data_IF_676744963369
#
_entry.id   IF_676744963369
#
_cell.length_a   1.000
_cell.length_b   1.000
_cell.length_c   1.000
_cell.angle_alpha   90.00
_cell.angle_beta   90.00
_cell.angle_gamma   90.00
#
_symmetry.space_group_name_H-M   'P 1'
#
loop_
_entity.id
_entity.type
_entity.pdbx_description
1 polymer ?
#
# COMPACT_ATOMS: atom_id res chain seq x y z
N UNK A 1 -7.43 1.27 15.12
CA UNK A 1 -8.94 1.00 13.29
C UNK A 1 -8.30 0.38 11.82
N UNK A 2 -7.48 -0.81 12.20
CA UNK A 2 -6.85 -1.38 11.41
C UNK A 2 -7.36 -3.54 11.12
N UNK A 3 -7.71 -3.03 12.27
CA UNK A 3 -8.41 -5.09 13.03
C UNK A 3 -9.07 -5.85 11.83
N UNK A 4 -10.29 -5.04 11.48
CA UNK A 4 -11.54 -5.39 10.68
C UNK A 4 -11.25 -6.45 9.10
N UNK A 5 -10.36 -5.83 8.49
CA UNK A 5 -10.07 -5.57 7.35
C UNK A 5 -9.43 -6.97 6.60
N UNK A 6 -8.24 -7.86 7.40
CA UNK A 6 -7.59 -8.49 7.09
C UNK A 6 -8.70 -9.94 6.66
N UNK A 7 -10.00 -10.27 7.36
CA UNK A 7 -11.01 -11.28 7.54
C UNK A 7 -10.91 -11.28 5.96
N UNK A 8 -11.48 -10.49 5.11
CA UNK A 8 -11.96 -10.47 3.96
C UNK A 8 -11.45 -10.61 2.76
N UNK A 9 -10.41 -9.88 2.79
CA UNK A 9 -9.40 -9.46 1.53
C UNK A 9 -8.05 -10.98 1.59
N UNK A 10 -7.41 -11.60 2.69
CA UNK A 10 -6.65 -12.23 2.40
C UNK A 10 -7.41 -13.98 1.50
N UNK A 11 -8.68 -14.24 2.67
CA UNK A 11 -9.63 -15.43 1.59
C UNK A 11 -9.91 -15.29 0.09
N UNK A 12 -9.83 -14.03 -0.30
CA UNK A 12 -10.03 -13.83 -1.79
C UNK A 12 -8.15 -13.96 -2.44
N UNK A 13 -7.83 -13.45 -1.87
CA UNK A 13 -5.96 -13.61 -2.69
C UNK A 13 -5.95 -15.01 -2.69
N UNK A 14 -6.32 -16.19 -1.40
CA UNK A 14 -5.77 -17.56 -1.62
C UNK A 14 -6.97 -18.18 -1.94
N UNK A 15 -7.84 -17.44 -2.58
CA UNK A 15 -9.17 -18.07 -3.23
C UNK A 15 -9.06 -17.94 -4.90
N UNK A 16 -8.24 -16.58 -5.75
CA UNK A 16 -8.22 -16.51 -6.48
C UNK A 16 -7.17 -16.91 -7.23
N UNK A 17 -5.71 -16.69 -6.36
CA UNK A 17 -4.60 -17.29 -6.64
C UNK A 17 -4.49 -19.11 -6.96
N UNK A 18 -5.30 -19.69 -6.35
CA UNK A 18 -5.63 -21.13 -6.06
C UNK A 18 -6.59 -21.54 -7.04
N UNK A 19 -8.07 -20.01 -7.29
CA UNK A 19 -9.23 -21.19 -7.79
C UNK A 19 -9.54 -20.66 -9.17
N UNK A 20 -8.86 -20.11 -9.91
CA UNK A 20 -9.02 -20.11 -11.68
C UNK A 20 -8.69 -21.08 -12.53
N UNK A 21 -9.76 -22.14 -12.59
CA UNK A 21 -9.57 -23.13 -13.41
C UNK A 21 -8.73 -24.59 -13.32
N UNK A 22 -9.03 -25.11 -11.82
CA UNK A 22 -9.16 -27.15 -11.88
C UNK A 22 -7.46 -27.30 -11.96
N UNK A 23 -6.51 -26.07 -12.26
CA UNK A 23 -5.19 -26.94 -12.50
C UNK A 23 -4.21 -27.21 -11.45
N UNK A 24 -3.38 -28.28 -11.03
CA UNK A 24 -2.88 -28.77 -9.87
C UNK A 24 -2.34 -27.26 -9.48
N UNK A 25 -2.17 -27.54 -7.87
CA UNK A 25 -1.80 -25.66 -7.15
C UNK A 25 0.03 -25.79 -8.17
N UNK A 26 -0.09 -24.85 -8.80
CA UNK A 26 1.14 -24.26 -8.77
C UNK A 26 1.74 -23.84 -7.95
N UNK A 27 2.97 -24.68 -7.96
CA UNK A 27 3.91 -24.54 -6.74
C UNK A 27 4.42 -22.61 -6.75
N UNK A 28 4.30 -22.60 -5.73
CA UNK A 28 4.71 -21.09 -5.20
C UNK A 28 6.07 -21.01 -6.04
N UNK A 29 6.84 -19.80 -7.03
CA UNK A 29 7.77 -19.52 -6.79
C UNK A 29 8.71 -19.10 -5.73
N UNK A 30 10.01 -19.53 -5.43
CA UNK A 30 10.90 -19.08 -4.17
C UNK A 30 11.03 -17.60 -3.72
N UNK A 31 10.47 -16.97 -5.30
CA UNK A 31 9.87 -15.42 -5.05
C UNK A 31 8.70 -14.90 -4.68
N UNK A 32 7.68 -15.92 -5.17
CA UNK A 32 6.22 -16.16 -4.53
C UNK A 32 6.53 -15.98 -3.27
N UNK A 33 7.05 -16.85 -2.26
CA UNK A 33 6.67 -17.22 -0.96
C UNK A 33 7.71 -16.07 0.03
N UNK A 34 8.75 -15.53 -0.50
CA UNK A 34 9.00 -14.22 0.37
C UNK A 34 8.39 -13.04 0.42
N UNK A 35 7.52 -12.89 -0.57
CA UNK A 35 6.82 -11.88 -0.91
C UNK A 35 5.39 -12.29 0.13
N UNK A 36 5.33 -13.18 0.22
CA UNK A 36 4.22 -13.76 0.25
C UNK A 36 4.60 -13.53 2.44
N UNK A 37 5.43 -14.08 2.83
CA UNK A 37 6.23 -13.80 3.76
C UNK A 37 6.14 -12.13 4.43
N UNK A 38 6.37 -11.42 3.99
CA UNK A 38 6.81 -10.27 3.92
C UNK A 38 5.57 -9.83 4.12
N UNK A 39 4.63 -9.80 3.34
CA UNK A 39 2.94 -9.51 3.49
C UNK A 39 2.43 -9.79 4.75
N UNK A 40 2.75 -10.52 5.47
CA UNK A 40 2.14 -11.67 6.46
C UNK A 40 2.68 -10.76 7.59
N UNK A 41 3.87 -10.47 7.37
CA UNK A 41 4.99 -9.91 8.27
C UNK A 41 4.10 -8.28 8.57
N UNK A 42 4.17 -7.10 7.76
CA UNK A 42 3.98 -5.74 7.57
C UNK A 42 2.49 -5.95 8.02
N UNK A 43 1.66 -6.84 7.90
CA UNK A 43 0.21 -6.69 8.02
C UNK A 43 0.13 -7.03 9.68
N UNK A 44 0.72 -7.81 10.22
CA UNK A 44 1.06 -8.05 11.74
C UNK A 44 1.38 -6.77 12.83
N UNK A 45 2.04 -6.05 11.54
CA UNK A 45 2.75 -4.50 12.68
C UNK A 45 2.06 -3.40 12.37
N UNK A 46 2.34 -2.38 12.98
CA UNK A 46 2.23 -1.36 12.88
C UNK A 46 3.13 -0.44 12.82
N UNK A 47 4.09 -0.75 12.70
CA UNK A 47 5.67 -0.35 12.64
C UNK A 47 5.59 0.97 11.27
N UNK A 48 6.55 2.46 11.42
CA UNK A 48 6.27 3.00 9.69
C UNK A 48 7.41 2.15 9.14
N UNK A 49 7.05 2.25 7.93
CA UNK A 49 8.06 1.56 6.92
C UNK A 49 8.82 2.88 5.95
N UNK A 50 8.37 3.98 6.05
CA UNK A 50 9.21 5.30 5.64
C UNK A 50 10.42 5.71 6.47
N UNK A 51 11.42 5.88 6.62
CA UNK A 51 12.46 6.29 6.93
C UNK A 51 12.24 7.75 7.28
N UNK A 52 12.53 7.96 8.96
CA UNK A 52 12.03 9.17 9.35
C UNK A 52 12.39 10.39 8.99
N UNK A 53 14.03 10.05 8.71
CA UNK A 53 14.73 11.43 7.88
C UNK A 53 14.60 11.65 6.84
N UNK A 54 14.29 10.62 5.77
CA UNK A 54 14.17 11.08 4.31
C UNK A 54 12.45 11.89 4.37
N UNK A 55 11.92 10.86 5.31
CA UNK A 55 10.59 11.54 5.21
C UNK A 55 10.20 13.51 5.53
N UNK A 56 11.23 13.46 7.16
CA UNK A 56 11.00 14.77 7.31
C UNK A 56 11.66 15.89 6.14
N UNK A 57 13.08 15.63 5.83
CA UNK A 57 13.18 16.36 4.53
C UNK A 57 12.22 16.43 3.41
N UNK A 58 11.78 15.82 2.46
CA UNK A 58 10.37 16.00 1.92
C UNK A 58 9.44 16.62 2.59
N UNK A 59 9.05 16.58 3.23
CA UNK A 59 7.89 17.39 3.72
C UNK A 59 8.10 19.02 4.05
N UNK A 60 9.40 19.35 4.63
CA UNK A 60 10.59 20.30 4.71
C UNK A 60 10.42 21.23 3.33
N UNK A 61 11.12 20.36 2.52
CA UNK A 61 10.95 20.92 0.76
C UNK A 61 10.00 21.50 0.12
N UNK A 62 8.67 20.43 0.79
CA UNK A 62 7.73 20.76 -0.28
C UNK A 62 6.83 21.94 0.89
N UNK A 63 7.39 21.95 2.01
CA UNK A 63 6.98 23.39 3.04
C UNK A 63 7.44 24.47 2.24
N UNK A 64 8.47 24.43 2.17
CA UNK A 64 9.48 25.54 1.75
C UNK A 64 8.88 26.65 0.11
N UNK A 65 8.47 25.68 -0.84
CA UNK A 65 7.35 26.21 -1.50
C UNK A 65 6.37 27.36 -1.42
N UNK A 66 5.69 26.81 0.02
CA UNK A 66 4.45 27.33 0.30
C UNK A 66 4.87 28.67 1.09
N UNK A 67 5.72 28.34 2.48
CA UNK A 67 6.10 29.69 3.02
C UNK A 67 7.65 29.17 3.89
N UNK A 68 8.76 29.83 3.35
CA UNK A 68 9.80 30.13 3.81
C UNK A 68 9.77 30.24 5.50
N UNK A 69 10.91 29.90 6.29
CA UNK A 69 11.33 29.62 7.84
C UNK A 69 10.39 28.92 8.10
N UNK A 70 9.76 27.92 8.04
CA UNK A 70 8.55 27.12 8.89
C UNK A 70 9.21 26.21 9.22
N UNK A 71 8.55 26.44 10.78
CA UNK A 71 9.11 25.46 11.69
C UNK A 71 8.42 24.65 12.37
N UNK A 72 8.70 22.91 12.11
CA UNK A 72 7.82 21.85 12.09
C UNK A 72 7.59 21.34 13.49
N UNK A 73 6.65 20.89 14.37
CA UNK A 73 6.83 20.25 15.84
C UNK A 73 7.27 18.54 15.14
N UNK A 74 7.94 17.91 16.23
CA UNK A 74 8.13 16.76 15.77
C UNK A 74 6.78 15.84 15.50
N UNK A 75 5.92 16.31 16.22
CA UNK A 75 4.49 15.49 16.56
C UNK A 75 3.56 15.39 14.57
N UNK A 76 4.14 16.73 14.32
CA UNK A 76 2.99 17.32 12.99
C UNK A 76 3.68 16.49 12.04
N UNK A 77 5.17 16.20 12.44
CA UNK A 77 6.17 15.59 11.06
C UNK A 77 5.48 14.08 11.17
N UNK A 78 5.43 13.65 12.55
CA UNK A 78 4.86 12.12 12.61
C UNK A 78 3.67 12.13 11.99
N UNK A 79 2.75 12.99 12.28
CA UNK A 79 0.82 13.17 12.02
C UNK A 79 0.98 12.70 10.35
N UNK A 80 1.85 13.73 9.81
CA UNK A 80 1.85 13.68 8.74
C UNK A 80 2.68 12.17 8.21
N UNK A 81 3.36 11.49 8.54
CA UNK A 81 4.18 10.20 8.16
C UNK A 81 2.85 9.37 8.64
N UNK A 82 2.10 9.40 9.24
CA UNK A 82 0.98 8.14 10.09
C UNK A 82 0.09 8.47 8.52
N UNK A 83 -0.41 9.84 8.17
CA UNK A 83 -1.31 10.07 7.49
C UNK A 83 -0.90 9.38 5.91
N UNK A 84 0.54 9.93 5.87
CA UNK A 84 0.92 9.51 4.21
C UNK A 84 0.69 7.95 4.08
N UNK A 85 1.34 7.29 5.02
CA UNK A 85 1.41 5.86 4.80
C UNK A 85 0.23 5.27 5.12
N UNK A 86 -0.53 5.65 6.12
CA UNK A 86 -2.39 5.33 5.64
C UNK A 86 -2.95 5.16 4.25
N UNK A 87 -2.32 6.21 4.13
CA UNK A 87 -3.19 6.66 2.68
C UNK A 87 -2.67 5.78 1.37
N UNK A 88 -1.65 5.59 1.58
CA UNK A 88 -0.79 4.88 0.87
C UNK A 88 -0.94 3.08 0.44
N UNK A 89 -1.18 3.07 2.13
CA UNK A 89 -1.87 1.51 2.29
C UNK A 89 -3.14 0.91 1.64
N UNK A 90 -4.26 2.05 1.80
CA UNK A 90 -4.90 2.38 0.95
C UNK A 90 -4.83 2.45 -0.23
N UNK A 91 -4.41 2.75 -0.93
CA UNK A 91 -4.32 3.44 -2.23
C UNK A 91 -3.60 1.55 -2.97
N UNK A 92 -2.79 0.88 -2.09
CA UNK A 92 -2.11 -0.09 -2.80
C UNK A 92 -2.91 -1.20 -2.97
N UNK A 93 -3.95 -1.08 -2.00
CA UNK A 93 -4.96 -1.86 -1.66
C UNK A 93 -6.41 -1.97 -2.43
N UNK A 94 -6.41 -0.68 -3.04
CA UNK A 94 -7.57 -0.79 -4.37
C UNK A 94 -6.69 -0.98 -5.42
N UNK A 95 -5.49 -0.31 -5.90
CA UNK A 95 -4.54 -1.37 -7.27
C UNK A 95 -4.40 -2.65 -7.55
N UNK A 96 -4.44 -3.29 -5.84
CA UNK A 96 -4.01 -4.26 -5.93
C UNK A 96 -5.22 -5.35 -6.72
N UNK A 97 -6.56 -4.52 -6.28
CA UNK A 97 -8.35 -4.70 -6.23
C UNK A 97 -8.03 -4.97 -8.24
N UNK A 98 -7.65 -3.51 -8.82
CA UNK A 98 -7.49 -3.18 -10.20
C UNK A 98 -6.81 -4.20 -11.24
N UNK A 99 -5.86 -4.45 -9.84
CA UNK A 99 -4.60 -5.47 -10.95
C UNK A 99 -4.85 -7.26 -11.01
N UNK A 100 -5.68 -7.71 -10.00
CA UNK A 100 -6.21 -9.00 -9.98
C UNK A 100 -7.86 -8.54 -10.57
N UNK A 101 -8.37 -7.73 -10.86
CA UNK A 101 -9.52 -7.56 -11.98
C UNK A 101 -9.33 -8.07 -13.82
N UNK A 102 -7.88 -7.06 -13.98
CA UNK A 102 -7.70 -7.38 -15.05
C UNK A 102 -6.59 -8.89 -14.91
N UNK A 103 -6.79 -10.08 -13.87
CA UNK A 103 -6.22 -11.20 -14.11
C UNK A 103 -4.84 -11.23 -13.89
N UNK A 104 -4.28 -10.20 -13.54
CA UNK A 104 -2.76 -9.89 -13.14
C UNK A 104 -2.20 -9.70 -11.63
N UNK A 105 -1.48 -10.55 -11.28
CA UNK A 105 -0.78 -10.66 -10.00
C UNK A 105 0.31 -8.92 -9.46
N UNK A 106 0.91 -8.96 -10.67
CA UNK A 106 1.79 -7.73 -10.64
C UNK A 106 1.21 -6.05 -10.81
N UNK A 107 1.11 -5.39 -10.13
CA UNK A 107 0.52 -3.82 -9.98
C UNK A 107 0.94 -3.25 -11.05
N UNK A 108 0.53 -2.04 -11.47
CA UNK A 108 0.73 -1.52 -12.78
C UNK A 108 0.69 0.29 -12.77
N UNK A 109 1.34 1.02 -13.00
CA UNK A 109 0.73 2.03 -13.60
C UNK A 109 -0.57 2.95 -13.37
N UNK A 110 -1.29 1.67 -14.52
CA UNK A 110 -2.60 1.67 -15.04
C UNK A 110 -3.73 1.47 -13.44
N UNK A 111 -3.35 0.85 -12.56
CA UNK A 111 -4.14 0.44 -11.33
C UNK A 111 -4.13 1.32 -10.92
N UNK A 112 -3.02 2.12 -10.50
CA UNK A 112 -3.17 3.52 -9.71
C UNK A 112 -4.24 4.49 -10.37
N UNK A 113 -3.38 4.70 -11.38
CA UNK A 113 -4.92 5.93 -12.06
C UNK A 113 -5.75 5.16 -12.16
N UNK A 114 -6.56 4.54 -12.24
CA UNK A 114 -8.03 3.63 -12.14
C UNK A 114 -8.23 3.89 -10.95
N UNK A 115 -7.64 3.27 -10.18
CA UNK A 115 -8.00 3.48 -8.66
C UNK A 115 -8.27 5.00 -7.74
N UNK A 116 -7.27 5.93 -8.26
CA UNK A 116 -7.08 7.33 -7.78
C UNK A 116 -8.64 7.86 -8.44
N UNK A 117 -8.64 7.62 -9.82
CA UNK A 117 -10.05 7.80 -10.89
C UNK A 117 -11.14 7.42 -10.26
N UNK A 118 -11.47 6.62 -9.41
CA UNK A 118 -12.40 5.89 -8.82
C UNK A 118 -12.90 6.70 -7.45
N UNK A 119 -11.62 6.65 -6.89
CA UNK A 119 -11.64 7.35 -5.71
C UNK A 119 -12.33 8.96 -6.03
N UNK A 120 -12.33 9.65 -6.97
CA UNK A 120 -12.57 10.99 -6.95
C UNK A 120 -11.68 11.75 -6.58
N UNK A 121 -10.01 11.06 -6.17
CA UNK A 121 -8.95 12.09 -6.37
C UNK A 121 -8.84 12.71 -7.91
N UNK A 122 -8.93 13.47 -8.31
CA UNK A 122 -8.53 14.27 -9.54
C UNK A 122 -7.33 14.92 -9.52
N UNK A 123 -6.15 14.02 -10.26
CA UNK A 123 -5.20 15.30 -10.34
C UNK A 123 -5.73 16.52 -11.29
#
# INVERSE_FOLDING_TARGET
MVLNWVSTLMPVFEKEVIGVNGLHPVPISEIGTVALREIRKYQKSTELLIRKLPFQRLVREIAQDFKTDLRFQSSAVSALQEAAEAYLVGLFEDTNLCAIHAKRVTIMPKDIQLARRIRGERA
#
